data_IF_119132115451
#
_entry.id   IF_119132115451
#
_cell.length_a   1.000
_cell.length_b   1.000
_cell.length_c   1.000
_cell.angle_alpha   90.00
_cell.angle_beta   90.00
_cell.angle_gamma   90.00
#
_symmetry.space_group_name_H-M   'P 1'
#
loop_
_entity.id
_entity.type
_entity.pdbx_description
1 polymer ?
#
# COMPACT_ATOMS: atom_id res chain seq x y z
N UNK A 1 -0.58 -29.12 -11.32
CA UNK A 1 0.57 -29.50 -12.58
C UNK A 1 0.30 -29.44 -13.69
N UNK A 2 -0.85 -30.15 -14.37
CA UNK A 2 -1.29 -30.96 -15.33
C UNK A 2 -1.82 -29.25 -16.34
N UNK A 3 -2.17 -28.10 -15.40
CA UNK A 3 -2.15 -26.67 -15.85
C UNK A 3 -1.36 -25.81 -15.96
N UNK A 4 -0.21 -26.04 -15.49
CA UNK A 4 1.08 -25.31 -15.67
C UNK A 4 1.45 -25.70 -16.80
N UNK A 5 2.14 -27.11 -16.81
CA UNK A 5 2.40 -27.59 -18.01
C UNK A 5 1.86 -27.18 -19.77
N UNK A 6 0.92 -26.89 -19.45
CA UNK A 6 -0.15 -26.54 -20.91
C UNK A 6 0.33 -25.11 -20.78
N UNK A 7 0.32 -24.35 -19.48
CA UNK A 7 0.49 -22.65 -19.19
C UNK A 7 2.05 -22.35 -20.17
N UNK A 8 3.05 -23.18 -19.72
CA UNK A 8 4.60 -23.41 -20.00
C UNK A 8 4.22 -23.58 -21.47
N UNK A 9 3.57 -24.82 -21.82
CA UNK A 9 3.62 -25.26 -23.45
C UNK A 9 2.64 -23.85 -24.37
N UNK A 10 1.94 -23.71 -23.58
CA UNK A 10 1.37 -22.52 -24.35
C UNK A 10 2.23 -21.18 -24.62
N UNK A 11 2.61 -20.72 -23.68
CA UNK A 11 3.96 -19.47 -23.55
C UNK A 11 5.00 -19.46 -23.67
N UNK A 12 5.83 -20.94 -24.32
CA UNK A 12 7.02 -21.09 -24.24
C UNK A 12 8.00 -20.97 -23.15
N UNK A 13 7.22 -21.35 -22.32
CA UNK A 13 8.37 -21.04 -21.03
C UNK A 13 8.72 -22.52 -20.67
N UNK A 14 10.41 -22.41 -19.99
CA UNK A 14 11.00 -23.85 -19.47
C UNK A 14 9.91 -23.83 -18.46
N UNK A 15 9.66 -25.53 -18.84
CA UNK A 15 8.72 -26.20 -17.65
C UNK A 15 8.96 -26.44 -16.17
N UNK A 16 10.78 -25.82 -16.27
CA UNK A 16 11.34 -26.02 -14.61
C UNK A 16 10.81 -24.56 -14.51
N UNK A 17 10.35 -24.27 -13.52
CA UNK A 17 9.48 -23.15 -12.72
C UNK A 17 10.64 -22.10 -11.87
N UNK A 18 10.22 -20.70 -12.23
CA UNK A 18 11.31 -19.75 -11.83
C UNK A 18 10.45 -18.67 -11.10
N UNK A 19 10.79 -17.85 -10.12
CA UNK A 19 9.78 -17.03 -9.61
C UNK A 19 9.03 -16.77 -10.54
N UNK A 20 9.21 -15.79 -11.54
CA UNK A 20 8.98 -15.28 -13.00
C UNK A 20 8.19 -16.04 -13.64
N UNK A 21 7.98 -17.20 -13.93
CA UNK A 21 7.28 -18.17 -14.63
C UNK A 21 6.40 -18.28 -13.51
N UNK A 22 6.57 -18.81 -12.61
CA UNK A 22 5.34 -18.38 -11.52
C UNK A 22 4.26 -17.47 -11.39
N UNK A 23 4.67 -16.35 -11.62
CA UNK A 23 4.61 -14.93 -10.93
C UNK A 23 3.43 -14.86 -12.34
N UNK A 24 3.39 -14.97 -13.44
CA UNK A 24 2.83 -15.01 -14.65
C UNK A 24 2.18 -15.87 -14.96
N UNK A 25 2.82 -17.21 -14.42
CA UNK A 25 1.24 -18.39 -14.06
C UNK A 25 -0.42 -17.96 -13.06
N UNK A 26 0.31 -17.81 -12.18
CA UNK A 26 -0.59 -16.94 -11.18
C UNK A 26 -1.82 -15.67 -11.61
N UNK A 27 -0.89 -15.32 -12.70
CA UNK A 27 -1.64 -13.62 -13.30
C UNK A 27 -2.55 -14.36 -14.50
N UNK A 28 -2.04 -15.94 -15.19
CA UNK A 28 -3.00 -16.21 -16.43
C UNK A 28 -3.89 -17.10 -15.99
N UNK A 29 -3.94 -17.79 -14.48
CA UNK A 29 -4.95 -18.16 -13.43
C UNK A 29 -5.87 -17.29 -13.25
N UNK A 30 -5.57 -16.24 -13.13
CA UNK A 30 -6.76 -15.45 -12.01
C UNK A 30 -7.60 -15.18 -13.07
N UNK A 31 -7.62 -14.61 -14.58
CA UNK A 31 -8.21 -14.70 -15.32
C UNK A 31 -9.51 -15.26 -15.33
N UNK A 32 -9.10 -16.78 -15.23
CA UNK A 32 -9.94 -18.04 -15.83
C UNK A 32 -10.96 -18.36 -14.23
N UNK A 33 -10.59 -17.72 -12.84
CA UNK A 33 -11.05 -18.12 -11.86
C UNK A 33 -12.27 -17.27 -11.57
N UNK A 34 -13.26 -17.70 -10.71
CA UNK A 34 -14.76 -16.85 -10.36
C UNK A 34 -14.02 -15.96 -9.00
N UNK A 35 -14.59 -14.84 -8.78
CA UNK A 35 -14.10 -13.75 -7.91
C UNK A 35 -14.10 -14.61 -6.70
N UNK A 36 -15.04 -15.07 -6.23
CA UNK A 36 -15.58 -15.45 -4.99
C UNK A 36 -14.02 -16.46 -4.44
N UNK A 37 -13.55 -17.41 -5.55
CA UNK A 37 -12.87 -18.56 -5.37
C UNK A 37 -11.46 -17.58 -5.28
N UNK A 38 -11.24 -16.89 -5.78
CA UNK A 38 -9.22 -15.97 -5.91
C UNK A 38 -8.90 -16.07 -4.79
N UNK A 39 -9.63 -15.83 -3.45
CA UNK A 39 -9.17 -16.07 -2.26
C UNK A 39 -8.57 -17.20 -1.85
N UNK A 40 -9.35 -18.26 -2.22
CA UNK A 40 -9.05 -19.61 -1.60
C UNK A 40 -8.01 -20.45 -2.29
N UNK A 41 -7.71 -20.12 -3.61
CA UNK A 41 -6.50 -20.22 -4.60
C UNK A 41 -5.33 -19.55 -4.03
N UNK A 42 -5.50 -17.79 -4.42
CA UNK A 42 -4.18 -17.78 -3.85
C UNK A 42 -3.70 -17.98 -2.51
N UNK A 43 -4.73 -18.18 -1.64
CA UNK A 43 -4.20 -19.37 -0.49
C UNK A 43 -3.53 -20.56 -0.68
N UNK A 44 -4.27 -21.11 -1.58
CA UNK A 44 -3.61 -22.58 -1.88
C UNK A 44 -2.03 -22.59 -2.34
N UNK A 45 -1.90 -21.41 -3.39
CA UNK A 45 -1.22 -21.28 -4.31
C UNK A 45 0.09 -20.58 -3.04
N UNK A 46 -0.34 -19.34 -2.09
CA UNK A 46 1.01 -19.33 -1.36
C UNK A 46 0.89 -20.19 -0.07
N UNK A 47 0.07 -21.10 0.14
CA UNK A 47 0.54 -22.54 0.95
C UNK A 47 1.37 -23.41 0.57
N UNK A 48 1.13 -23.46 -0.93
CA UNK A 48 2.29 -24.00 -1.64
C UNK A 48 3.67 -23.89 -1.91
N UNK A 49 3.84 -21.98 -1.49
CA UNK A 49 4.92 -21.53 -2.01
C UNK A 49 5.73 -21.35 -0.50
N UNK A 50 4.90 -20.91 0.55
CA UNK A 50 5.69 -21.05 1.59
C UNK A 50 6.52 -22.02 2.32
N UNK A 51 6.74 -23.26 2.26
CA UNK A 51 8.02 -23.62 2.29
C UNK A 51 9.41 -23.09 1.38
N UNK A 52 8.80 -22.77 0.76
CA UNK A 52 10.04 -22.05 -0.55
C UNK A 52 10.25 -20.36 -0.01
N UNK A 53 9.33 -20.08 0.28
CA UNK A 53 9.38 -18.52 0.53
C UNK A 53 8.08 -18.06 1.56
N UNK A 54 8.84 -18.48 3.13
CA UNK A 54 7.94 -18.28 3.97
C UNK A 54 7.13 -16.65 4.09
N UNK A 55 8.05 -15.54 3.62
CA UNK A 55 7.54 -13.95 3.57
C UNK A 55 6.31 -13.97 3.06
N UNK A 56 5.78 -15.20 1.93
CA UNK A 56 4.89 -15.09 0.80
C UNK A 56 3.39 -14.66 1.46
N UNK A 57 3.00 -14.67 2.69
CA UNK A 57 1.72 -14.90 3.38
C UNK A 57 1.07 -14.26 3.85
N UNK A 58 1.97 -13.15 4.50
CA UNK A 58 1.86 -12.19 5.55
C UNK A 58 0.73 -10.68 4.61
N UNK A 59 -0.19 -10.49 5.20
CA UNK A 59 -1.43 -9.40 4.75
C UNK A 59 -1.38 -8.83 5.86
N UNK A 60 -1.70 -7.51 5.90
CA UNK A 60 -2.23 -7.09 7.23
C UNK A 60 -3.63 -7.26 7.75
N UNK A 61 -4.42 -7.40 8.08
CA UNK A 61 -5.93 -7.26 8.43
C UNK A 61 -6.21 -5.91 8.59
N UNK A 62 -7.34 -5.61 8.61
CA UNK A 62 -7.90 -3.90 9.75
C UNK A 62 -7.46 -4.10 10.79
N UNK A 63 -7.61 -5.61 11.34
CA UNK A 63 -7.82 -5.88 12.79
C UNK A 63 -6.34 -5.63 13.12
N UNK A 64 -5.07 -6.07 12.72
CA UNK A 64 -4.08 -5.88 12.64
C UNK A 64 -3.61 -3.92 12.74
N UNK A 65 -3.85 -3.44 11.86
CA UNK A 65 -3.55 -1.51 11.81
C UNK A 65 -4.43 -1.21 13.25
N UNK A 66 -5.39 -1.84 14.39
CA UNK A 66 -5.64 -1.48 15.50
C UNK A 66 -4.98 -1.40 16.39
N UNK A 67 -3.97 -2.79 16.14
CA UNK A 67 -2.84 -2.87 16.97
C UNK A 67 -1.54 -1.33 16.74
N UNK A 68 -1.39 -1.04 15.82
CA UNK A 68 -0.56 0.45 15.73
C UNK A 68 -1.04 1.48 16.18
N UNK A 69 -2.74 1.73 15.98
CA UNK A 69 -3.90 2.71 16.40
C UNK A 69 -3.39 2.47 17.67
N UNK A 70 -3.73 1.52 18.59
CA UNK A 70 -3.53 1.62 19.95
C UNK A 70 -2.26 1.88 20.41
N UNK A 71 -1.06 1.81 20.31
CA UNK A 71 0.03 1.77 20.58
C UNK A 71 0.58 3.49 20.39
N UNK A 72 -0.08 4.07 19.33
CA UNK A 72 0.43 5.21 18.60
C UNK A 72 -0.31 6.60 18.87
N UNK A 73 -1.99 5.82 18.71
CA UNK A 73 -2.82 6.69 18.05
C UNK A 73 -2.83 8.12 19.32
N UNK A 74 -2.40 8.01 20.52
CA UNK A 74 -2.68 8.82 21.09
C UNK A 74 -1.35 9.65 21.54
N UNK A 75 -0.46 9.50 20.24
CA UNK A 75 1.40 10.06 20.97
C UNK A 75 1.57 11.17 20.01
N UNK A 76 2.02 12.12 21.01
CA UNK A 76 2.33 13.79 20.29
C UNK A 76 3.97 13.45 19.83
N UNK A 77 4.47 12.40 19.87
CA UNK A 77 6.19 12.57 19.43
C UNK A 77 5.31 12.74 17.72
N UNK A 78 6.77 13.30 17.41
CA UNK A 78 6.85 13.54 15.99
C UNK A 78 6.99 12.35 14.82
N UNK A 79 7.80 11.69 15.68
CA UNK A 79 8.48 10.53 14.37
C UNK A 79 7.51 8.85 14.96
N UNK A 80 6.88 9.27 16.39
CA UNK A 80 5.31 8.39 16.20
C UNK A 80 4.28 8.64 15.25
N UNK A 81 4.41 10.31 15.20
CA UNK A 81 2.75 10.92 14.26
C UNK A 81 3.44 10.27 12.86
N UNK A 82 4.51 10.49 12.34
CA UNK A 82 4.86 9.65 11.16
C UNK A 82 4.66 8.51 11.15
N UNK A 83 5.70 7.86 11.75
CA UNK A 83 5.02 6.64 11.89
C UNK A 83 4.02 5.83 11.40
N UNK A 84 3.01 6.38 12.51
CA UNK A 84 1.34 5.89 12.10
C UNK A 84 1.15 6.25 10.79
N UNK A 85 1.09 7.65 10.33
CA UNK A 85 0.76 8.16 9.27
C UNK A 85 0.94 7.12 7.92
N UNK A 86 2.60 6.87 7.58
CA UNK A 86 3.31 6.57 6.73
C UNK A 86 2.26 4.88 6.56
N UNK A 87 2.11 3.91 8.17
CA UNK A 87 1.91 2.94 7.78
C UNK A 87 0.16 2.58 7.37
N UNK A 88 -0.54 3.53 7.92
CA UNK A 88 -1.86 3.92 7.66
C UNK A 88 -2.13 4.27 5.78
N UNK A 89 -1.48 5.04 5.71
CA UNK A 89 -1.43 5.69 4.35
C UNK A 89 -0.95 4.73 3.28
N UNK A 90 0.65 3.58 3.95
CA UNK A 90 0.65 2.63 2.66
C UNK A 90 -0.10 1.65 2.83
N UNK A 91 -1.14 1.28 4.00
CA UNK A 91 -2.06 0.33 3.78
C UNK A 91 -3.16 0.76 2.79
N UNK A 92 -3.91 1.86 3.22
CA UNK A 92 -4.96 2.50 2.00
C UNK A 92 -5.23 3.02 1.09
N UNK A 93 -3.95 3.32 0.57
CA UNK A 93 -2.78 3.70 -0.52
C UNK A 93 -2.37 2.80 -1.67
N UNK A 94 -2.34 1.49 -0.99
CA UNK A 94 -1.23 0.41 -1.80
C UNK A 94 -0.16 0.67 -1.80
N UNK A 95 0.84 1.85 -1.09
CA UNK A 95 2.21 2.23 -1.33
C UNK A 95 2.74 1.21 -1.18
N UNK A 96 3.78 0.90 -2.03
CA UNK A 96 4.74 0.53 -1.67
C UNK A 96 5.87 1.03 -0.98
N UNK A 97 6.79 0.30 0.07
CA UNK A 97 7.53 0.65 1.22
C UNK A 97 8.56 2.10 0.55
N UNK A 98 9.40 1.66 -0.76
CA UNK A 98 9.94 2.03 -1.47
C UNK A 98 9.24 3.83 -1.64
N UNK A 99 7.80 3.76 -1.93
CA UNK A 99 7.46 5.14 -1.98
C UNK A 99 7.78 5.93 -0.62
N UNK A 100 7.24 5.35 0.28
CA UNK A 100 7.89 6.03 1.86
C UNK A 100 8.40 6.46 2.41
N UNK A 101 9.82 5.56 2.25
CA UNK A 101 10.92 5.51 2.08
C UNK A 101 12.28 5.55 1.60
N UNK A 102 13.09 5.66 2.02
CA UNK A 102 14.59 5.70 1.40
C UNK A 102 15.17 4.43 1.60
N UNK A 103 15.63 4.19 0.64
CA UNK A 103 16.57 2.42 0.65
C UNK A 103 17.51 3.26 1.72
N UNK A 104 18.10 1.89 2.46
CA UNK A 104 19.43 1.63 3.34
C UNK A 104 20.78 2.00 2.46
N UNK A 105 20.63 1.60 1.59
CA UNK A 105 21.93 1.95 0.95
C UNK A 105 22.02 3.58 0.66
N UNK A 106 22.46 4.63 0.78
CA UNK A 106 23.09 5.76 0.69
C UNK A 106 23.31 6.18 -0.79
N UNK A 107 24.05 5.10 -1.66
CA UNK A 107 24.37 5.44 -3.02
C UNK A 107 22.71 5.20 -4.07
N UNK A 108 21.76 4.82 -3.32
CA UNK A 108 20.57 4.75 -4.28
C UNK A 108 19.64 5.69 -3.45
N UNK A 109 19.97 7.18 -2.64
CA UNK A 109 19.13 7.58 -1.91
C UNK A 109 18.95 8.77 -3.15
N UNK A 110 17.24 8.83 -3.67
CA UNK A 110 17.14 9.88 -4.46
C UNK A 110 15.78 11.35 -4.28
N UNK A 111 16.63 12.25 -3.83
CA UNK A 111 15.46 13.24 -3.23
C UNK A 111 14.42 13.40 -4.55
N UNK A 112 14.57 12.93 -5.85
CA UNK A 112 13.61 13.45 -6.50
C UNK A 112 12.69 12.36 -6.53
N UNK A 113 12.72 11.30 -5.72
CA UNK A 113 11.97 10.09 -6.09
C UNK A 113 10.64 10.05 -4.43
N UNK A 114 11.19 11.30 -3.91
CA UNK A 114 10.55 11.81 -2.42
C UNK A 114 9.66 12.22 -2.52
N UNK A 115 8.25 12.05 -2.11
CA UNK A 115 6.96 12.73 -2.21
C UNK A 115 7.29 14.17 -1.75
N UNK A 116 7.24 15.32 -2.32
CA UNK A 116 7.09 16.35 -2.44
C UNK A 116 6.39 17.06 -1.43
N UNK A 117 5.92 17.73 -0.62
CA UNK A 117 5.15 18.33 0.53
C UNK A 117 3.96 19.56 -0.21
N UNK A 118 5.04 20.26 -1.36
CA UNK A 118 4.04 21.18 -1.88
C UNK A 118 3.26 20.52 -3.06
N UNK A 119 3.02 19.53 -3.09
CA UNK A 119 2.05 18.47 -4.01
C UNK A 119 1.25 18.00 -3.01
N UNK A 120 0.95 17.98 -1.66
CA UNK A 120 -0.02 17.49 -0.96
C UNK A 120 -1.09 18.33 -0.87
N UNK A 121 -2.16 17.75 -1.42
CA UNK A 121 -3.14 18.62 -1.94
C UNK A 121 -4.22 18.17 -0.58
N UNK A 122 -4.86 18.91 0.28
CA UNK A 122 -5.92 18.59 1.37
C UNK A 122 -7.23 18.56 1.59
N UNK A 123 -8.16 18.09 1.13
CA UNK A 123 -9.82 18.50 1.27
C UNK A 123 -10.06 17.78 2.78
N UNK A 124 -11.91 18.13 2.36
CA UNK A 124 -12.34 18.34 3.82
C UNK A 124 -13.12 16.91 4.12
N UNK A 125 -12.34 15.70 2.81
CA UNK A 125 -13.27 14.37 2.57
C UNK A 125 -11.80 13.60 2.68
N UNK A 126 -10.82 14.01 2.14
CA UNK A 126 -9.89 13.14 1.24
C UNK A 126 -8.92 13.98 1.55
N UNK A 127 -7.20 13.60 1.16
CA UNK A 127 -6.33 14.16 0.63
C UNK A 127 -5.20 13.61 -0.40
N UNK A 128 -4.66 13.82 -1.54
CA UNK A 128 -3.98 13.69 -2.28
C UNK A 128 -2.76 13.95 -2.01
N UNK A 129 -1.97 12.34 -2.62
CA UNK A 129 -0.40 12.38 -2.42
C UNK A 129 0.08 12.54 -3.71
N UNK A 130 1.32 13.13 -4.32
CA UNK A 130 1.91 12.95 -5.70
C UNK A 130 3.84 12.15 -5.52
N UNK A 131 3.08 11.46 -6.38
CA UNK A 131 4.50 10.10 -6.78
C UNK A 131 5.17 10.52 -7.96
N UNK A 132 6.06 10.77 -7.82
CA UNK A 132 7.30 11.22 -8.49
C UNK A 132 8.31 9.98 -8.97
N UNK A 133 7.60 9.69 -10.31
CA UNK A 133 8.43 8.79 -11.52
C UNK A 133 8.21 7.65 -10.94
N UNK A 134 7.33 6.55 -12.01
CA UNK A 134 7.50 4.89 -11.55
C UNK A 134 8.28 4.26 -12.73
N UNK A 135 8.89 3.23 -12.72
CA UNK A 135 9.61 2.42 -13.62
C UNK A 135 9.21 2.02 -14.79
N UNK A 136 7.61 2.70 -14.77
CA UNK A 136 6.81 2.56 -16.03
C UNK A 136 6.34 3.57 -16.41
N UNK A 137 6.80 4.97 -15.79
CA UNK A 137 6.31 6.06 -16.36
C UNK A 137 7.15 6.65 -17.15
N UNK A 138 6.70 6.48 -18.37
CA UNK A 138 7.08 6.59 -20.16
C UNK A 138 7.40 8.36 -20.04
N UNK A 139 6.29 9.15 -19.06
CA UNK A 139 6.25 10.47 -19.79
C UNK A 139 6.35 11.20 -18.80
N UNK A 140 7.06 11.02 -17.59
CA UNK A 140 7.95 11.41 -16.27
C UNK A 140 6.17 12.52 -15.67
N UNK A 141 5.17 12.18 -15.91
CA UNK A 141 3.86 12.74 -15.33
C UNK A 141 3.83 12.75 -13.85
N UNK A 142 4.44 11.42 -13.18
CA UNK A 142 4.11 10.53 -11.84
C UNK A 142 2.44 10.67 -11.73
N UNK A 143 2.38 10.00 -10.53
CA UNK A 143 0.69 9.53 -10.41
C UNK A 143 0.23 9.93 -9.11
N UNK A 144 -0.56 10.61 -8.74
CA UNK A 144 -1.43 10.96 -7.76
C UNK A 144 -2.41 9.96 -7.19
N UNK A 145 -2.39 9.92 -6.00
CA UNK A 145 -2.84 8.92 -5.55
C UNK A 145 -3.64 9.69 -4.20
N UNK A 146 -4.90 9.55 -4.29
CA UNK A 146 -6.47 9.72 -3.48
C UNK A 146 -6.63 8.78 -1.91
N UNK A 147 -6.38 9.38 -1.22
CA UNK A 147 -6.57 8.86 -0.11
C UNK A 147 -8.16 9.30 0.69
N UNK A 148 -9.13 8.60 0.84
CA UNK A 148 -10.57 8.76 1.70
C UNK A 148 -10.83 9.13 3.01
N UNK A 149 -10.99 9.79 3.49
CA UNK A 149 -11.38 10.30 4.82
C UNK A 149 -12.79 9.32 5.05
N UNK A 150 -12.41 8.04 5.88
CA UNK A 150 -13.13 6.85 6.56
C UNK A 150 -13.51 7.27 7.81
N UNK A 151 -15.01 6.65 7.93
CA UNK A 151 -14.88 6.61 9.37
C UNK A 151 -14.75 5.48 9.89
N UNK A 152 -13.52 4.83 9.71
CA UNK A 152 -12.87 3.81 10.65
C UNK A 152 -11.97 4.15 11.23
N UNK A 153 -11.99 3.20 12.89
CA UNK A 153 -10.76 3.73 13.18
C UNK A 153 -9.36 3.64 13.20
N UNK A 154 -9.15 2.79 11.65
CA UNK A 154 -7.71 2.87 11.31
C UNK A 154 -7.59 3.91 9.93
N UNK A 155 -8.38 4.87 9.96
CA UNK A 155 -8.53 6.11 9.30
C UNK A 155 -7.22 6.33 8.97
N UNK A 156 -6.16 6.39 7.72
CA UNK A 156 -5.21 7.13 7.45
C UNK A 156 -5.55 9.16 7.63
N UNK A 157 -6.68 9.36 7.02
CA UNK A 157 -6.86 11.28 7.22
C UNK A 157 -6.32 11.65 8.26
N UNK A 158 -7.03 11.52 9.06
CA UNK A 158 -6.76 12.08 10.22
C UNK A 158 -5.73 12.20 11.14
N UNK A 159 -4.96 10.84 10.84
CA UNK A 159 -3.01 10.19 11.29
C UNK A 159 -2.49 11.39 10.34
N UNK A 160 -2.81 11.28 9.20
CA UNK A 160 -1.95 11.97 7.99
C UNK A 160 -2.00 13.50 8.50
N UNK A 161 -3.18 13.93 8.74
CA UNK A 161 -3.60 16.01 8.96
C UNK A 161 -2.53 15.90 10.45
N UNK A 162 -3.01 15.36 11.62
CA UNK A 162 -1.97 15.34 12.40
C UNK A 162 -0.46 15.27 12.62
N UNK A 163 -0.04 14.49 11.65
CA UNK A 163 1.47 14.42 11.25
C UNK A 163 1.91 15.58 10.64
N UNK A 164 1.40 15.66 9.44
CA UNK A 164 1.43 17.37 8.64
C UNK A 164 1.58 18.43 9.39
N UNK A 165 0.88 18.44 10.18
CA UNK A 165 0.86 19.99 10.93
C UNK A 165 2.40 19.97 11.78
N UNK A 166 1.97 18.70 12.36
CA UNK A 166 3.73 18.51 13.28
C UNK A 166 5.08 18.83 12.17
N UNK A 167 4.95 18.09 11.13
CA UNK A 167 5.86 18.05 9.64
C UNK A 167 6.15 19.44 9.58
N UNK A 168 5.24 20.22 9.28
CA UNK A 168 5.42 21.85 9.08
C UNK A 168 5.82 22.92 9.74
N UNK A 169 5.51 22.60 11.08
CA UNK A 169 5.87 23.32 12.43
C UNK A 169 7.30 23.21 12.22
N UNK A 170 7.67 21.72 12.20
CA UNK A 170 9.50 21.52 12.53
C UNK A 170 9.91 22.17 11.24
N UNK A 171 9.51 21.90 9.98
CA UNK A 171 10.38 21.84 8.99
C UNK A 171 9.28 22.60 7.76
N UNK A 172 9.00 24.07 8.09
CA UNK A 172 7.96 24.70 6.98
C UNK A 172 8.81 25.26 5.93
N UNK A 173 10.11 24.69 5.17
CA UNK A 173 10.66 25.42 4.34
C UNK A 173 11.49 23.88 3.88
N UNK A 174 11.22 23.04 4.45
CA UNK A 174 12.14 21.49 3.86
C UNK A 174 11.36 21.00 2.45
N UNK A 175 11.68 20.55 1.51
CA UNK A 175 10.42 20.43 0.52
C UNK A 175 9.81 18.47 0.63
N UNK A 176 10.56 17.89 1.51
CA UNK A 176 10.12 16.44 1.30
C UNK A 176 8.79 16.30 2.15
N UNK A 177 8.15 15.77 2.08
CA UNK A 177 6.63 15.30 3.08
C UNK A 177 7.17 14.16 4.19
N UNK A 178 8.01 13.06 3.83
CA UNK A 178 8.40 12.22 4.90
C UNK A 178 9.19 12.37 5.59
N UNK A 179 9.46 12.98 6.71
CA UNK A 179 10.66 13.93 7.37
C UNK A 179 10.50 13.29 9.07
N UNK A 180 11.71 12.55 9.24
CA UNK A 180 11.84 12.55 11.09
C UNK A 180 12.34 13.48 11.80
N UNK A 181 12.42 13.55 12.96
CA UNK A 181 12.20 14.57 13.82
C UNK A 181 13.49 15.50 13.80
N UNK A 182 14.90 14.87 12.96
CA UNK A 182 16.06 15.24 12.79
C UNK A 182 15.88 15.73 11.27
N UNK A 183 14.68 16.17 10.65
CA UNK A 183 14.96 16.55 9.81
C UNK A 183 15.15 15.31 8.27
N UNK A 184 15.94 14.24 8.61
CA UNK A 184 15.90 12.83 7.59
C UNK A 184 15.12 12.31 7.05
N UNK A 185 14.69 12.04 5.81
CA UNK A 185 13.99 11.12 5.41
C UNK A 185 13.70 9.84 6.16
N UNK A 186 13.16 9.16 6.60
CA UNK A 186 12.88 7.56 6.97
C UNK A 186 13.57 6.71 6.33
N UNK A 187 14.55 5.92 6.40
CA UNK A 187 14.84 4.94 6.11
C UNK A 187 13.83 3.60 6.13
N UNK A 188 14.23 2.30 5.34
CA UNK A 188 13.30 1.66 5.27
C UNK A 188 13.62 0.98 6.94
N UNK A 189 14.78 0.60 6.94
CA UNK A 189 15.36 0.11 8.31
C UNK A 189 14.71 0.73 9.65
N UNK A 190 14.50 2.08 9.34
CA UNK A 190 13.41 2.96 10.32
C UNK A 190 12.09 2.37 10.82
N UNK A 191 11.82 2.18 9.22
CA UNK A 191 9.84 1.55 9.71
C UNK A 191 9.76 0.18 10.21
N UNK A 192 11.41 -0.78 9.33
CA UNK A 192 10.62 -1.98 10.00
C UNK A 192 11.11 -1.91 11.74
N UNK A 193 11.80 -1.75 11.63
CA UNK A 193 12.09 -1.78 13.39
C UNK A 193 11.25 -1.39 13.94
N UNK A 194 10.21 -0.48 13.68
CA UNK A 194 9.15 0.49 14.18
C UNK A 194 7.96 -0.70 14.23
N UNK A 195 7.74 -1.38 13.00
CA UNK A 195 7.00 -2.01 12.54
C UNK A 195 7.51 -3.42 13.50
N UNK A 196 8.55 -4.39 13.86
CA UNK A 196 8.92 -5.90 14.54
C UNK A 196 8.92 -4.97 15.46
N UNK A 197 8.60 -4.04 16.07
CA UNK A 197 8.02 -3.46 18.24
C UNK A 197 6.67 -4.49 18.04
N UNK A 198 5.55 -4.47 17.21
CA UNK A 198 4.52 -4.94 17.28
C UNK A 198 4.00 -6.11 16.68
N UNK A 199 5.05 -6.47 15.24
CA UNK A 199 4.66 -7.65 14.67
C UNK A 199 5.99 -8.46 14.43
N UNK A 200 5.75 -9.77 14.32
CA UNK A 200 6.65 -10.93 13.76
C UNK A 200 7.31 -10.83 12.32
N UNK A 201 9.15 -10.59 12.22
CA UNK A 201 9.39 -10.66 10.93
C UNK A 201 8.98 -10.92 9.90
N UNK A 202 7.80 -11.61 9.58
CA UNK A 202 7.32 -11.94 8.45
C UNK A 202 6.18 -10.67 8.05
N UNK A 203 5.53 -9.95 8.84
CA UNK A 203 5.33 -8.66 8.39
C UNK A 203 6.13 -7.57 7.85
N UNK A 204 6.69 -7.03 6.55
CA UNK A 204 7.07 -6.09 6.20
C UNK A 204 6.41 -5.12 5.44
N UNK A 205 7.28 -4.21 4.63
CA UNK A 205 6.46 -3.04 3.65
C UNK A 205 5.56 -3.81 2.85
N UNK A 206 5.96 -4.61 2.34
CA UNK A 206 5.07 -5.57 1.55
C UNK A 206 3.43 -6.05 1.83
N UNK A 207 3.39 -6.23 3.03
CA UNK A 207 2.02 -7.08 3.71
C UNK A 207 1.70 -5.49 3.70
N UNK A 208 1.60 -4.59 3.67
CA UNK A 208 0.89 -3.29 4.02
C UNK A 208 -0.03 -3.11 2.36
N UNK A 209 0.68 -3.42 1.12
CA UNK A 209 -0.13 -3.51 -0.06
C UNK A 209 -0.67 -4.63 -0.13
N UNK A 210 -0.15 -5.78 0.20
CA UNK A 210 -1.16 -7.25 0.14
C UNK A 210 -2.27 -7.08 1.22
N UNK A 211 -2.16 -6.61 2.26
CA UNK A 211 -3.08 -6.23 3.37
C UNK A 211 -4.03 -5.19 2.42
N UNK A 212 -3.82 -4.29 1.92
CA UNK A 212 -4.88 -3.00 1.69
C UNK A 212 -5.62 -3.52 0.23
N UNK A 213 -4.64 -4.23 -0.55
CA UNK A 213 -5.22 -4.78 -1.67
C UNK A 213 -6.32 -5.84 -1.03
N UNK A 214 -6.38 -6.97 -0.13
CA UNK A 214 -6.97 -7.56 -0.11
C UNK A 214 -8.31 -6.80 0.67
N UNK A 215 -8.00 -6.06 1.56
CA UNK A 215 -8.98 -5.52 2.33
C UNK A 215 -10.14 -4.64 0.98
N UNK A 216 -9.39 -4.33 -0.03
CA UNK A 216 -10.69 -3.58 -0.96
C UNK A 216 -11.74 -4.87 -1.80
N UNK A 217 -10.91 -5.89 -1.80
CA UNK A 217 -11.48 -7.32 -2.66
C UNK A 217 -12.89 -7.35 -1.63
N UNK A 218 -11.89 -7.63 -0.40
CA UNK A 218 -13.42 -8.07 0.41
C UNK A 218 -14.50 -7.30 0.47
N UNK A 219 -14.24 -6.06 0.65
CA UNK A 219 -15.33 -4.61 0.15
C UNK A 219 -16.33 -4.92 -1.07
N UNK A 220 -15.64 -5.77 -1.82
CA UNK A 220 -16.45 -5.70 -3.48
C UNK A 220 -15.71 -5.01 -3.86
N UNK A 221 -14.79 -4.05 -4.02
CA UNK A 221 -14.50 -3.08 -4.82
C UNK A 221 -13.58 -3.71 -6.23
N UNK A 222 -14.19 -3.13 -7.65
CA UNK A 222 -14.07 -4.15 -8.31
C UNK A 222 -12.35 -4.01 -8.97
N UNK A 223 -12.05 -4.60 -9.65
CA UNK A 223 -10.19 -5.19 -9.75
C UNK A 223 -10.27 -4.48 -11.26
N UNK A 224 -10.28 -3.38 -11.35
CA UNK A 224 -9.63 -2.64 -12.51
C UNK A 224 -8.67 -1.87 -12.52
N UNK A 225 -7.94 -1.88 -13.29
CA UNK A 225 -6.64 -1.54 -13.29
C UNK A 225 -7.00 0.82 -13.48
N UNK A 226 -7.86 0.43 -14.43
CA UNK A 226 -8.20 2.14 -14.37
C UNK A 226 -8.55 2.34 -13.11
N UNK A 227 -9.04 2.00 -12.57
CA UNK A 227 -9.68 2.58 -10.94
C UNK A 227 -8.41 3.13 -10.05
N UNK A 228 -7.39 2.27 -9.82
CA UNK A 228 -6.36 2.38 -9.02
C UNK A 228 -5.80 3.53 -9.36
N UNK A 229 -6.11 4.29 -11.06
CA UNK A 229 -4.99 5.58 -11.07
C UNK A 229 -5.74 6.84 -11.63
N UNK A 230 -7.38 6.31 -11.48
CA UNK A 230 -8.18 7.35 -11.88
C UNK A 230 -8.68 7.95 -10.48
N UNK A 231 -8.87 9.35 -9.69
CA UNK A 231 -9.10 9.41 -8.61
C UNK A 231 -10.30 9.85 -8.14
N UNK A 232 -11.46 9.64 -9.88
CA UNK A 232 -12.85 10.33 -9.77
C UNK A 232 -13.28 9.26 -9.65
N UNK A 233 -12.96 7.59 -10.22
CA UNK A 233 -13.44 6.60 -9.87
C UNK A 233 -13.68 5.73 -8.40
N UNK A 234 -12.28 6.18 -8.41
CA UNK A 234 -12.14 5.60 -6.81
C UNK A 234 -13.61 6.19 -5.74
N UNK A 235 -13.55 7.25 -6.28
CA UNK A 235 -14.74 8.62 -5.69
C UNK A 235 -15.94 8.15 -5.61
N UNK A 236 -16.67 7.40 -7.08
CA UNK A 236 -17.93 7.60 -7.28
C UNK A 236 -18.16 6.07 -6.80
N UNK A 237 -17.37 5.06 -6.31
CA UNK A 237 -17.48 3.88 -6.36
C UNK A 237 -17.47 3.48 -4.07
N UNK A 238 -16.02 4.27 -3.47
CA UNK A 238 -16.45 4.70 -1.96
C UNK A 238 -18.05 5.54 -1.53
N UNK A 239 -18.50 6.14 -2.70
CA UNK A 239 -19.71 7.19 -2.17
C UNK A 239 -20.82 6.54 -2.54
N UNK A 240 -21.14 5.48 -3.70
CA UNK A 240 -22.13 5.33 -4.15
C UNK A 240 -23.26 3.91 -3.13
N UNK A 241 -22.11 3.80 -2.19
CA UNK A 241 -22.81 2.81 -1.26
C UNK A 241 -23.94 3.44 -0.04
N UNK A 242 -23.86 4.37 -0.01
CA UNK A 242 -24.70 5.21 0.84
C UNK A 242 -25.83 5.87 0.54
N UNK A 243 -26.70 5.39 -0.37
CA UNK A 243 -27.96 6.28 -1.10
C UNK A 243 -28.53 4.80 -1.03
N UNK A 244 -29.58 4.21 0.08
CA UNK A 244 -31.00 3.65 0.28
C UNK A 244 -31.53 4.37 -0.49
N UNK A 245 -32.12 3.77 -1.39
CA UNK A 245 -33.64 4.72 -1.88
C UNK A 245 -34.72 4.71 -0.63
N UNK A 246 -34.94 6.08 0.46
CA UNK A 246 -36.56 5.68 0.53
C UNK A 246 -37.44 5.44 -0.48
N UNK A 247 -38.02 4.56 0.09
CA UNK A 247 -38.96 3.92 -0.57
C UNK A 247 -40.37 5.33 -0.35
N UNK A 248 -40.63 5.43 -1.79
CA UNK A 248 -42.12 6.59 -1.47
C UNK A 248 -43.46 4.88 -1.89
#
# INVERSE_FOLDING_TARGET
MQSYTVFCEKHDFPIQPTPDTISFYITYMADYIQPNSIANYLSGICSSLEPFFPDIKVAFSPEDLMVIVNAYGDSVDHDDLLFLAQFLTGFTALLRLGELCFPDNTALQDYRKCMPRDRVEVYPDHFVLFLPGHKADRFFEGNKVVVPNSSSPSNAFSRFAAYLRSRDRLFPLCPDLWLRSDGTVPTRSWFTTRLHQHFPTEYSGHSLRAGGATALVLAGVPDDPYIRKNPTILTSILFHSSVTPVGT
#
